data_IF_865098269644
#
_entry.id   IF_865098269644
#
_cell.length_a   1.000
_cell.length_b   1.000
_cell.length_c   1.000
_cell.angle_alpha   90.00
_cell.angle_beta   90.00
_cell.angle_gamma   90.00
#
_symmetry.space_group_name_H-M   'P 1'
#
loop_
_entity.id
_entity.type
_entity.pdbx_description
1 polymer ?
#
# COMPACT_ATOMS: atom_id res chain seq x y z
N UNK A 1 -18.77 -1.83 -8.83
CA UNK A 1 -18.65 -3.07 -7.89
C UNK A 1 -17.57 -2.74 -6.92
N UNK A 2 -17.33 -3.08 -5.53
CA UNK A 2 -16.01 -2.91 -4.99
C UNK A 2 -15.98 -4.30 -4.28
N UNK A 3 -14.17 -4.10 -4.21
CA UNK A 3 -13.91 -5.41 -3.26
C UNK A 3 -12.95 -4.74 -2.57
N UNK A 4 -12.82 -4.94 -1.13
CA UNK A 4 -11.80 -5.09 -0.50
C UNK A 4 -11.40 -6.19 0.15
N UNK A 5 -10.40 -5.93 0.57
CA UNK A 5 -8.92 -7.40 0.77
C UNK A 5 -8.22 -7.07 2.33
N UNK A 6 -8.58 -8.01 3.05
CA UNK A 6 -7.70 -8.14 4.25
C UNK A 6 -5.84 -8.33 3.82
N UNK A 7 -5.23 -7.40 4.10
CA UNK A 7 -3.65 -7.36 3.98
C UNK A 7 -3.34 -8.56 5.02
N UNK A 8 -2.19 -9.02 4.02
CA UNK A 8 -1.35 -10.06 5.01
C UNK A 8 -1.41 -9.68 6.65
N UNK A 9 -1.85 -11.38 7.26
CA UNK A 9 -1.61 -10.84 8.92
C UNK A 9 -2.88 -9.54 10.09
N UNK A 10 -3.87 -9.24 8.78
CA UNK A 10 -4.80 -8.39 9.13
C UNK A 10 -5.99 -8.92 8.75
N UNK A 11 -7.23 -8.63 9.71
CA UNK A 11 -8.26 -8.92 9.29
C UNK A 11 -8.81 -10.66 9.25
N UNK A 12 -9.25 -11.25 8.46
CA UNK A 12 -9.12 -12.80 8.23
C UNK A 12 -8.06 -13.15 7.31
N UNK A 13 -6.97 -12.77 6.69
CA UNK A 13 -5.62 -13.28 5.62
C UNK A 13 -4.86 -13.58 7.06
N UNK A 14 -4.54 -14.72 6.42
CA UNK A 14 -3.14 -15.37 7.11
C UNK A 14 -1.72 -14.45 7.39
N UNK A 15 -1.27 -14.72 8.85
CA UNK A 15 -0.07 -14.35 9.03
C UNK A 15 1.09 -14.31 8.86
N UNK A 16 2.03 -13.53 8.20
CA UNK A 16 2.96 -14.02 7.80
C UNK A 16 3.73 -14.90 8.85
N UNK A 17 5.00 -15.23 8.85
CA UNK A 17 5.69 -16.83 9.30
C UNK A 17 6.79 -15.90 9.73
N UNK A 18 7.25 -15.11 8.75
CA UNK A 18 8.59 -13.54 9.28
C UNK A 18 8.39 -12.68 9.07
N UNK A 19 9.76 -12.13 9.23
CA UNK A 19 9.41 -10.47 9.28
C UNK A 19 9.42 -10.24 7.95
N UNK A 20 10.05 -10.57 7.17
CA UNK A 20 10.61 -10.41 5.96
C UNK A 20 8.74 -10.14 4.94
N UNK A 21 8.42 -11.42 5.28
CA UNK A 21 7.35 -11.44 4.48
C UNK A 21 6.22 -10.24 4.90
N UNK A 22 6.82 -8.91 5.63
CA UNK A 22 5.99 -7.87 5.32
C UNK A 22 6.58 -6.79 4.97
N UNK A 23 7.41 -6.88 4.13
CA UNK A 23 8.06 -5.79 3.45
C UNK A 23 7.55 -5.22 2.48
N UNK A 24 7.59 -3.80 2.28
CA UNK A 24 7.10 -3.31 0.70
C UNK A 24 6.71 -4.12 -0.37
N UNK A 25 7.86 -4.99 -0.61
CA UNK A 25 7.82 -5.35 -2.03
C UNK A 25 7.02 -6.72 -1.76
N UNK A 26 6.97 -7.16 -1.08
CA UNK A 26 5.57 -8.58 -1.00
C UNK A 26 4.27 -8.15 -0.57
N UNK A 27 4.01 -7.11 0.10
CA UNK A 27 2.69 -6.47 0.04
C UNK A 27 2.52 -6.35 -1.31
N UNK A 28 3.25 -5.26 -1.48
CA UNK A 28 2.76 -5.05 -3.56
C UNK A 28 3.00 -6.11 -4.08
N UNK A 29 3.47 -7.41 -4.40
CA UNK A 29 2.92 -8.87 -4.76
C UNK A 29 1.81 -9.14 -4.39
N UNK A 30 1.15 -9.09 -3.14
CA UNK A 30 0.14 -9.52 -3.09
C UNK A 30 -1.21 -8.76 -4.00
N UNK A 31 -0.72 -6.86 -3.94
CA UNK A 31 -2.14 -6.18 -4.65
C UNK A 31 -1.78 -6.52 -6.16
N UNK A 32 -1.19 -6.91 -6.59
CA UNK A 32 -0.27 -8.13 -7.76
C UNK A 32 -1.78 -9.38 -8.01
N UNK A 33 -1.26 -10.03 -7.35
CA UNK A 33 -2.04 -11.40 -6.94
C UNK A 33 -3.46 -11.07 -7.00
N UNK A 34 -4.30 -10.05 -5.72
CA UNK A 34 -5.61 -9.72 -6.02
C UNK A 34 -6.23 -8.99 -7.47
N UNK A 35 -5.57 -7.69 -7.66
CA UNK A 35 -5.64 -7.52 -9.12
C UNK A 35 -6.17 -8.79 -9.85
N UNK A 36 -5.43 -9.68 -10.22
CA UNK A 36 -5.25 -10.34 -11.62
C UNK A 36 -6.49 -11.11 -10.97
N UNK A 37 -6.48 -11.88 -10.11
CA UNK A 37 -8.02 -12.61 -9.31
C UNK A 37 -9.29 -12.23 -9.22
N UNK A 38 -9.51 -10.65 -8.90
CA UNK A 38 -10.44 -9.70 -9.26
C UNK A 38 -10.51 -9.30 -11.03
N UNK A 39 -10.05 -9.56 -11.88
CA UNK A 39 -10.31 -9.57 -13.54
C UNK A 39 -10.70 -10.71 -13.82
N UNK A 40 -9.66 -11.97 -13.33
CA UNK A 40 -10.16 -13.00 -13.98
C UNK A 40 -11.77 -13.38 -13.15
N UNK A 41 -12.08 -12.88 -12.39
CA UNK A 41 -13.39 -13.11 -11.64
C UNK A 41 -14.35 -12.77 -12.67
N UNK A 42 -14.26 -11.40 -12.85
CA UNK A 42 -15.38 -10.54 -13.26
C UNK A 42 -15.26 -10.41 -14.54
N UNK A 43 -13.97 -11.19 -15.37
CA UNK A 43 -14.06 -11.12 -16.98
C UNK A 43 -14.07 -9.40 -17.42
N UNK A 44 -13.51 -8.14 -16.76
CA UNK A 44 -12.94 -6.94 -16.98
C UNK A 44 -11.97 -6.45 -15.96
N UNK A 45 -11.21 -5.07 -16.95
CA UNK A 45 -10.01 -4.65 -15.73
C UNK A 45 -10.88 -4.11 -14.98
N UNK A 46 -9.75 -3.62 -14.00
CA UNK A 46 -9.90 -2.68 -12.64
C UNK A 46 -9.79 -1.21 -12.78
N UNK A 47 -10.95 -0.21 -12.56
CA UNK A 47 -10.65 1.11 -13.05
C UNK A 47 -10.13 1.60 -12.08
N UNK A 48 -10.53 1.68 -10.86
CA UNK A 48 -9.75 2.53 -10.05
C UNK A 48 -9.10 1.70 -8.54
N UNK A 49 -7.95 1.74 -7.98
CA UNK A 49 -7.48 1.39 -7.19
C UNK A 49 -7.71 2.34 -6.42
N UNK A 50 -7.80 2.13 -4.78
CA UNK A 50 -7.90 2.99 -3.93
C UNK A 50 -6.94 2.20 -2.60
N UNK A 51 -6.20 3.18 -2.17
CA UNK A 51 -4.94 2.99 -1.15
C UNK A 51 -5.33 3.52 0.12
N UNK A 52 -4.90 3.63 1.37
CA UNK A 52 -4.92 4.36 2.51
C UNK A 52 -3.52 3.90 3.37
N UNK A 53 -2.89 5.15 3.71
CA UNK A 53 -1.79 4.75 4.63
C UNK A 53 -0.09 3.85 4.15
N UNK A 54 0.51 3.11 4.67
CA UNK A 54 1.36 2.58 4.40
C UNK A 54 0.29 1.21 3.39
N UNK A 55 -0.75 0.89 2.83
CA UNK A 55 -0.60 0.08 1.48
C UNK A 55 -0.20 1.20 0.24
N UNK A 56 -0.68 2.51 0.59
CA UNK A 56 -0.22 3.35 -0.36
C UNK A 56 1.11 3.38 -1.44
N UNK A 57 2.10 3.33 -0.29
CA UNK A 57 3.36 3.31 -0.40
C UNK A 57 4.03 1.61 -1.22
N UNK A 58 3.27 0.62 -0.55
CA UNK A 58 3.38 -0.44 -1.03
C UNK A 58 3.09 -0.75 -2.54
N UNK A 59 1.82 0.16 -3.08
CA UNK A 59 1.79 0.06 -4.40
C UNK A 59 2.24 1.02 -4.99
N UNK A 60 2.68 2.05 -4.98
CA UNK A 60 3.87 3.13 -5.47
C UNK A 60 5.14 2.39 -5.85
N UNK A 61 5.90 1.59 -4.71
CA UNK A 61 6.72 1.09 -4.67
C UNK A 61 6.76 0.04 -5.82
N UNK A 62 5.60 -0.88 -5.60
CA UNK A 62 5.95 -1.97 -7.00
C UNK A 62 5.32 -1.55 -8.21
N UNK A 63 4.88 -0.78 -8.19
CA UNK A 63 4.69 -0.14 -9.45
C UNK A 63 5.98 1.29 -10.02
N UNK A 64 6.96 1.17 -9.06
CA UNK A 64 8.25 2.26 -9.26
C UNK A 64 9.41 1.22 -9.72
N UNK A 65 9.19 -0.28 -9.34
CA UNK A 65 10.20 -1.20 -9.44
C UNK A 65 10.31 -1.50 -10.86
N UNK A 66 9.22 -0.99 -11.55
CA UNK A 66 8.83 -1.62 -12.95
C UNK A 66 8.30 -2.99 -13.08
N UNK A 67 7.93 -3.59 -12.05
CA UNK A 67 6.76 -4.15 -11.94
C UNK A 67 5.70 -3.46 -12.39
N UNK A 68 5.07 -2.84 -12.20
CA UNK A 68 4.32 -2.01 -12.42
C UNK A 68 3.46 -2.85 -14.01
N UNK A 69 2.27 -3.62 -13.67
CA UNK A 69 2.28 -4.47 -14.23
C UNK A 69 1.70 -4.40 -15.26
N UNK A 70 2.00 -5.51 -16.08
CA UNK A 70 1.32 -5.22 -17.70
C UNK A 70 -0.29 -5.53 -17.73
N UNK A 71 -0.83 -5.66 -16.52
CA UNK A 71 -2.27 -5.72 -16.14
C UNK A 71 -2.69 -4.51 -15.75
N UNK A 72 -2.20 -3.43 -15.35
CA UNK A 72 -2.59 -2.22 -15.32
C UNK A 72 -2.90 -2.13 -16.32
N UNK A 73 -4.08 -1.81 -17.00
CA UNK A 73 -4.47 -1.09 -18.56
C UNK A 73 -4.46 -0.12 -18.21
N UNK A 74 -3.94 1.62 -19.49
CA UNK A 74 -3.71 2.56 -19.10
C UNK A 74 -5.04 3.26 -18.42
N UNK A 75 -6.20 2.51 -18.50
CA UNK A 75 -7.16 3.42 -17.93
C UNK A 75 -7.31 3.23 -16.53
N UNK A 76 -6.55 2.26 -15.75
CA UNK A 76 -6.98 2.28 -14.31
C UNK A 76 -6.17 3.40 -13.28
N UNK A 77 -7.09 3.44 -12.59
CA UNK A 77 -6.42 5.13 -12.07
C UNK A 77 -5.59 4.36 -10.06
N UNK A 78 -4.45 5.06 -9.79
CA UNK A 78 -4.47 4.75 -8.17
C UNK A 78 -5.00 6.13 -7.73
N UNK A 79 -5.82 5.64 -6.86
CA UNK A 79 -6.12 6.40 -5.49
C UNK A 79 -5.64 6.93 -4.36
N UNK A 80 -4.83 7.34 -3.64
CA UNK A 80 -4.08 7.16 -2.85
C UNK A 80 -4.58 7.84 -1.81
N UNK A 81 -5.12 7.97 -0.37
CA UNK A 81 -5.23 8.62 0.31
C UNK A 81 -4.47 8.79 1.54
N UNK A 82 -3.95 9.71 2.10
CA UNK A 82 -2.47 9.82 2.81
C UNK A 82 -1.42 8.91 3.19
N UNK A 83 -1.12 8.28 1.68
CA UNK A 83 0.40 7.73 1.41
C UNK A 83 1.41 8.18 2.72
N UNK A 84 1.94 7.03 2.86
CA UNK A 84 3.00 7.07 4.17
C UNK A 84 4.58 7.38 3.41
N UNK A 85 4.12 8.29 2.48
CA UNK A 85 5.65 8.91 1.23
C UNK A 85 6.80 8.88 2.03
N UNK A 86 7.61 8.20 2.48
CA UNK A 86 8.32 8.04 3.49
C UNK A 86 9.42 7.89 3.06
N UNK A 87 11.20 8.41 2.62
CA UNK A 87 12.04 7.58 3.15
C UNK A 87 12.19 6.35 3.91
N UNK A 88 12.65 5.28 3.89
CA UNK A 88 12.72 4.59 4.84
C UNK A 88 13.02 4.26 6.62
N UNK A 89 13.96 5.79 6.48
CA UNK A 89 14.40 6.57 7.75
C UNK A 89 13.25 7.30 8.30
N UNK A 90 12.19 7.77 7.77
CA UNK A 90 11.32 9.32 7.92
C UNK A 90 10.24 8.22 8.10
N UNK A 91 9.54 7.09 7.29
CA UNK A 91 8.81 5.88 8.11
C UNK A 91 9.02 5.26 9.91
N UNK A 92 10.05 4.87 9.99
CA UNK A 92 10.61 4.33 11.06
C UNK A 92 10.85 5.25 12.11
N UNK A 93 10.94 6.63 11.86
CA UNK A 93 10.60 8.11 12.87
C UNK A 93 9.85 8.30 13.21
N UNK A 94 8.79 8.18 12.05
CA UNK A 94 7.36 8.60 12.06
C UNK A 94 6.28 7.47 13.01
N UNK A 95 7.09 6.33 12.76
CA UNK A 95 6.18 5.38 13.94
C UNK A 95 6.61 5.28 14.87
N UNK A 96 8.41 5.78 15.25
CA UNK A 96 8.63 6.16 16.39
C UNK A 96 7.41 6.98 17.36
N UNK A 97 7.58 8.24 16.41
CA UNK A 97 6.92 9.26 17.09
C UNK A 97 5.12 8.88 17.31
N UNK A 98 5.05 8.47 16.38
CA UNK A 98 3.08 8.02 16.91
C UNK A 98 3.18 6.98 18.06
N UNK A 99 3.73 5.90 18.25
CA UNK A 99 3.88 4.97 19.10
C UNK A 99 4.07 5.73 20.56
N UNK A 100 5.28 6.89 20.93
CA UNK A 100 5.19 7.61 21.67
C UNK A 100 4.06 8.75 21.85
N UNK A 101 3.22 9.04 21.45
CA UNK A 101 1.77 9.96 21.13
C UNK A 101 3.06 11.40 21.22
N UNK A 102 3.61 11.64 20.45
CA UNK A 102 4.21 12.45 20.69
C UNK A 102 4.07 13.91 19.60
N UNK A 103 2.78 13.36 18.40
CA UNK A 103 2.12 13.94 17.28
C UNK A 103 0.74 14.64 18.14
N UNK A 104 0.79 16.16 17.52
CA UNK A 104 0.41 17.43 17.51
C UNK A 104 -0.23 17.30 16.83
N UNK A 105 -2.23 17.03 15.99
CA UNK A 105 -2.63 17.34 14.86
C UNK A 105 -2.59 19.15 14.46
N UNK A 106 -1.84 19.21 13.83
CA UNK A 106 -2.40 20.77 13.21
C UNK A 106 -0.91 21.35 12.97
N UNK A 107 0.25 20.71 13.92
CA UNK A 107 1.51 21.11 13.73
C UNK A 107 2.52 20.72 12.50
N UNK A 108 2.87 21.48 11.91
CA UNK A 108 3.77 21.21 10.69
C UNK A 108 5.62 20.60 11.32
N UNK A 109 5.68 19.80 11.13
CA UNK A 109 7.37 19.71 11.38
C UNK A 109 8.03 20.62 11.11
N UNK A 110 8.81 21.60 11.50
CA UNK A 110 9.99 21.90 10.73
C UNK A 110 11.00 21.30 9.46
N UNK A 111 10.89 21.91 8.77
CA UNK A 111 11.74 21.09 7.30
C UNK A 111 10.89 20.22 7.12
N UNK A 112 9.84 20.06 6.92
CA UNK A 112 8.84 19.56 6.11
C UNK A 112 8.82 19.78 3.81
N UNK A 113 9.56 18.46 3.73
CA UNK A 113 10.10 18.51 2.27
C UNK A 113 11.13 19.17 1.63
#
# INVERSE_FOLDING_TARGET
MCVCVDARGHGGSDKPKTQEQYSWQTIGDDFERVLDAVQNRFGRPVHAIVTHSYSGDCMLMALADGRAPSFLPHQTRLICLDPVIANATSATEGGKRLALGTHRLGVKDKDGF
#
